data_IF_329245562794
#
_entry.id   IF_329245562794
#
_cell.length_a   1.000
_cell.length_b   1.000
_cell.length_c   1.000
_cell.angle_alpha   90.00
_cell.angle_beta   90.00
_cell.angle_gamma   90.00
#
_symmetry.space_group_name_H-M   'P 1'
#
loop_
_entity.id
_entity.type
_entity.pdbx_description
1 polymer ?
#
# COMPACT_ATOMS: atom_id res chain seq x y z
N UNK A 1 25.77 34.16 -34.42
CA UNK A 1 24.60 34.39 -33.79
C UNK A 1 24.49 34.30 -32.44
N UNK A 2 24.77 34.77 -31.51
CA UNK A 2 24.57 34.79 -29.97
C UNK A 2 23.27 34.95 -29.55
N UNK A 3 22.09 33.64 -29.32
CA UNK A 3 21.25 33.98 -28.22
C UNK A 3 21.12 34.26 -27.02
N UNK A 4 20.07 34.91 -26.78
CA UNK A 4 20.17 35.34 -25.36
C UNK A 4 19.50 35.22 -24.85
N UNK A 5 19.83 34.47 -23.41
CA UNK A 5 18.96 34.40 -22.00
C UNK A 5 17.79 33.41 -22.13
N UNK A 6 18.24 32.29 -22.44
CA UNK A 6 16.98 31.20 -21.56
C UNK A 6 17.18 31.09 -20.53
N UNK A 7 16.25 31.90 -19.74
CA UNK A 7 15.79 31.34 -18.36
C UNK A 7 15.16 30.02 -18.57
N UNK A 8 15.87 29.23 -17.54
CA UNK A 8 15.00 28.09 -17.86
C UNK A 8 13.73 28.38 -16.99
N UNK A 9 12.59 28.43 -17.42
CA UNK A 9 11.15 28.48 -17.64
C UNK A 9 10.65 27.42 -17.16
N UNK A 10 11.42 26.16 -17.26
CA UNK A 10 11.29 24.88 -16.64
C UNK A 10 11.53 24.48 -14.87
N UNK A 11 10.33 24.40 -14.13
CA UNK A 11 10.92 24.57 -12.73
C UNK A 11 11.36 23.75 -12.63
N UNK A 12 12.51 22.82 -11.27
CA UNK A 12 13.71 22.19 -11.76
C UNK A 12 12.84 20.79 -11.65
N UNK A 13 11.79 20.70 -11.57
CA UNK A 13 11.01 19.09 -11.36
C UNK A 13 9.68 19.23 -12.14
N UNK A 14 9.32 19.74 -13.18
CA UNK A 14 8.43 18.84 -14.07
C UNK A 14 8.61 18.14 -14.78
N UNK A 15 9.54 17.08 -15.34
CA UNK A 15 9.36 15.86 -16.54
C UNK A 15 9.01 14.94 -15.68
N UNK A 16 7.61 14.63 -15.43
CA UNK A 16 6.53 13.96 -13.99
C UNK A 16 6.09 12.55 -14.74
N UNK A 17 5.88 12.90 -16.05
CA UNK A 17 4.04 12.47 -16.54
C UNK A 17 4.17 10.68 -17.14
N UNK A 18 4.92 11.49 -18.23
CA UNK A 18 4.82 9.74 -19.45
C UNK A 18 6.43 9.00 -18.70
N UNK A 19 7.50 9.62 -18.45
CA UNK A 19 8.52 8.82 -18.47
C UNK A 19 8.99 7.80 -17.64
N UNK A 20 7.98 7.81 -16.18
CA UNK A 20 8.13 7.53 -15.10
C UNK A 20 6.96 6.22 -15.11
N UNK A 21 6.10 5.82 -15.55
CA UNK A 21 5.18 5.12 -16.35
C UNK A 21 5.43 4.08 -17.65
N UNK A 22 5.95 4.85 -18.22
CA UNK A 22 6.47 4.65 -19.72
C UNK A 22 7.17 2.49 -19.73
N UNK A 23 6.71 1.87 -20.53
CA UNK A 23 6.98 1.01 -20.47
C UNK A 23 8.52 1.26 -21.23
N UNK A 24 9.45 0.08 -21.18
CA UNK A 24 11.04 -0.22 -21.71
C UNK A 24 11.46 0.23 -23.10
N UNK A 25 10.05 -0.62 -23.32
CA UNK A 25 9.70 -0.96 -25.20
C UNK A 25 9.56 0.25 -25.71
N UNK A 26 8.80 0.72 -24.95
CA UNK A 26 8.11 2.51 -25.82
C UNK A 26 9.51 3.25 -25.35
N UNK A 27 10.04 3.41 -24.49
CA UNK A 27 10.28 4.74 -24.63
C UNK A 27 12.46 4.19 -25.35
N UNK A 28 12.10 2.67 -26.19
CA UNK A 28 13.53 2.32 -27.23
C UNK A 28 13.00 2.83 -28.93
N UNK A 29 11.44 2.25 -28.78
CA UNK A 29 11.16 1.95 -30.33
C UNK A 29 9.62 1.80 -30.21
N UNK A 30 8.84 2.89 -29.93
CA UNK A 30 7.11 3.10 -29.39
C UNK A 30 6.53 2.68 -30.36
N UNK A 31 7.32 2.43 -32.00
CA UNK A 31 6.50 2.60 -33.74
C UNK A 31 6.52 0.78 -33.74
N UNK A 32 7.01 0.34 -33.29
CA UNK A 32 7.16 -1.15 -33.22
C UNK A 32 6.87 -2.42 -32.14
N UNK A 33 6.33 -1.73 -31.03
CA UNK A 33 6.20 -2.42 -29.52
C UNK A 33 4.56 -2.33 -29.45
N UNK A 34 3.99 -3.31 -28.91
CA UNK A 34 2.61 -4.12 -28.77
C UNK A 34 2.63 -2.64 -27.28
N UNK A 35 1.40 -2.47 -27.49
CA UNK A 35 0.82 -0.74 -26.55
C UNK A 35 -0.12 -1.70 -25.67
N UNK A 36 -0.64 -3.03 -25.88
CA UNK A 36 -1.10 -3.74 -24.61
C UNK A 36 -0.57 -4.20 -23.58
N UNK A 37 0.70 -5.01 -23.82
CA UNK A 37 1.50 -5.21 -22.50
C UNK A 37 2.33 -4.18 -21.50
N UNK A 38 2.35 -2.83 -23.01
CA UNK A 38 2.70 -1.70 -22.07
C UNK A 38 1.99 -0.46 -21.60
N UNK A 39 0.75 -0.97 -21.75
CA UNK A 39 -0.19 -0.46 -20.92
C UNK A 39 -0.39 -1.19 -19.74
N UNK A 40 -0.49 -2.15 -19.69
CA UNK A 40 -0.13 -2.63 -18.26
C UNK A 40 0.70 -2.69 -17.02
N UNK A 41 2.13 -2.27 -17.77
CA UNK A 41 3.11 -1.61 -17.15
C UNK A 41 2.90 -0.08 -16.77
N UNK A 42 2.35 0.30 -17.19
CA UNK A 42 2.23 1.85 -16.55
C UNK A 42 0.95 1.82 -15.99
N UNK A 43 -0.37 1.07 -15.77
CA UNK A 43 -1.00 0.57 -14.75
C UNK A 43 -0.21 0.37 -13.96
N UNK A 44 0.59 -0.67 -13.66
CA UNK A 44 0.87 -1.43 -12.43
C UNK A 44 1.79 0.08 -12.00
N UNK A 45 2.49 1.04 -12.64
CA UNK A 45 3.48 1.80 -11.97
C UNK A 45 2.34 3.04 -11.39
N UNK A 46 1.35 3.31 -11.81
CA UNK A 46 0.09 4.22 -11.47
C UNK A 46 -0.56 3.80 -10.03
N UNK A 47 -1.07 2.47 -10.28
CA UNK A 47 -1.84 1.75 -8.96
C UNK A 47 -0.42 2.17 -7.70
N UNK A 48 0.67 1.50 -8.16
CA UNK A 48 1.80 1.88 -6.94
C UNK A 48 1.92 3.38 -6.51
N UNK A 49 1.91 4.42 -7.16
CA UNK A 49 2.10 5.77 -7.19
C UNK A 49 0.68 5.83 -6.42
N UNK A 50 -0.52 6.02 -6.78
CA UNK A 50 -1.80 5.76 -6.07
C UNK A 50 -1.88 5.46 -4.80
N UNK A 51 -1.32 4.32 -4.46
CA UNK A 51 -1.41 3.41 -3.10
C UNK A 51 -0.16 4.23 -1.89
N UNK A 52 0.74 4.53 -2.86
CA UNK A 52 2.14 4.93 -1.75
C UNK A 52 1.97 6.36 -1.62
N UNK A 53 1.32 7.23 -2.60
CA UNK A 53 1.51 8.90 -2.69
C UNK A 53 2.58 9.35 -3.31
N UNK A 54 3.71 8.39 -3.84
CA UNK A 54 4.68 8.95 -4.19
C UNK A 54 5.19 9.21 -5.82
N UNK A 55 5.03 10.93 -5.83
CA UNK A 55 4.84 11.50 -6.91
C UNK A 55 5.58 11.19 -8.28
N UNK A 56 7.04 10.75 -7.89
CA UNK A 56 7.91 10.60 -8.76
C UNK A 56 7.86 9.30 -9.16
N UNK A 57 7.31 8.52 -8.50
CA UNK A 57 7.32 6.91 -8.58
C UNK A 57 8.51 6.28 -8.34
N UNK A 58 9.02 4.88 -9.42
CA UNK A 58 10.25 4.65 -9.00
C UNK A 58 10.89 4.29 -10.69
N UNK A 59 11.96 3.93 -10.59
CA UNK A 59 12.80 3.16 -12.40
C UNK A 59 12.49 1.48 -12.70
N UNK A 60 12.29 1.43 -13.45
CA UNK A 60 12.65 -0.18 -14.02
C UNK A 60 11.43 -0.89 -12.79
N UNK A 61 11.40 -2.37 -12.84
CA UNK A 61 10.54 -3.37 -12.48
C UNK A 61 10.68 -3.08 -11.09
N UNK A 62 9.03 -3.53 -10.76
CA UNK A 62 9.14 -3.42 -8.74
C UNK A 62 9.65 -4.41 -8.55
N UNK A 63 10.11 -4.52 -7.25
CA UNK A 63 10.50 -5.16 -6.49
C UNK A 63 10.07 -5.01 -4.89
N UNK A 64 9.31 -6.24 -4.86
CA UNK A 64 8.60 -6.10 -2.91
C UNK A 64 9.30 -6.25 -2.02
N UNK A 65 10.73 -6.67 -2.15
CA UNK A 65 11.82 -6.68 -0.93
C UNK A 65 13.03 -5.39 -0.92
N UNK A 66 12.35 -4.38 -2.21
CA UNK A 66 13.27 -2.94 -2.10
C UNK A 66 12.97 -1.54 -1.01
N UNK A 67 13.41 -1.24 -1.77
CA UNK A 67 12.85 0.74 -0.69
C UNK A 67 11.21 0.60 -1.59
N UNK A 68 11.19 0.52 -2.40
CA UNK A 68 9.74 0.21 -3.58
C UNK A 68 8.40 -0.28 -3.18
N UNK A 69 8.80 -1.79 -2.08
CA UNK A 69 8.00 -2.20 -1.56
C UNK A 69 6.87 -1.69 -1.02
N UNK A 70 5.38 -1.98 -0.97
CA UNK A 70 3.96 -1.56 -0.62
C UNK A 70 4.29 -2.13 1.18
N UNK A 71 4.80 -3.11 1.76
CA UNK A 71 4.75 -3.05 3.18
C UNK A 71 5.41 -1.76 3.77
N UNK A 72 6.35 -0.84 2.89
CA UNK A 72 7.18 0.34 3.38
C UNK A 72 5.83 1.47 3.70
N UNK A 73 5.07 1.01 2.68
CA UNK A 73 4.01 2.54 2.79
C UNK A 73 2.56 1.70 3.87
N UNK A 74 2.44 0.61 3.80
CA UNK A 74 1.16 0.06 4.40
C UNK A 74 1.46 -1.01 5.07
N UNK A 75 2.13 -0.79 6.44
CA UNK A 75 2.56 -2.00 6.85
C UNK A 75 1.66 -2.58 7.41
N UNK A 76 0.39 -2.34 7.62
CA UNK A 76 -0.40 -2.96 8.69
C UNK A 76 -1.53 -3.59 7.88
N UNK A 77 -1.26 -3.21 6.14
CA UNK A 77 -2.46 -4.28 5.10
C UNK A 77 -1.77 -5.42 4.43
N UNK A 78 -2.00 -6.19 4.27
CA UNK A 78 -1.93 -7.29 3.31
C UNK A 78 -1.54 -6.98 1.90
N UNK A 79 -0.24 -7.17 1.93
CA UNK A 79 0.34 -6.34 0.62
C UNK A 79 0.76 -7.69 -0.59
N UNK A 80 1.29 -8.71 0.26
CA UNK A 80 1.80 -9.82 -0.61
C UNK A 80 1.36 -10.51 -2.14
N UNK A 81 0.19 -10.95 -2.37
CA UNK A 81 -0.45 -10.90 -3.65
C UNK A 81 -0.71 -9.93 -4.51
N UNK A 82 -0.38 -8.90 -3.95
CA UNK A 82 -0.54 -7.62 -5.23
C UNK A 82 0.96 -7.00 -4.88
N UNK A 83 1.89 -7.24 -4.08
CA UNK A 83 3.29 -7.20 -4.67
C UNK A 83 3.96 -8.43 -5.33
N UNK A 84 3.28 -9.28 -5.75
CA UNK A 84 3.40 -10.49 -6.69
C UNK A 84 3.13 -9.89 -8.30
N UNK A 85 1.76 -9.53 -8.33
CA UNK A 85 0.94 -8.48 -9.26
C UNK A 85 1.82 -7.88 -10.29
N UNK A 86 2.31 -6.93 -9.06
CA UNK A 86 3.00 -5.64 -9.50
C UNK A 86 3.80 -6.29 -10.29
N UNK A 87 4.65 -7.07 -9.40
CA UNK A 87 5.99 -7.44 -10.13
C UNK A 87 6.01 -8.00 -11.34
N UNK A 88 5.03 -9.20 -11.87
CA UNK A 88 4.84 -9.27 -12.86
C UNK A 88 4.23 -8.41 -14.13
N UNK A 89 3.40 -7.32 -13.39
CA UNK A 89 2.92 -6.28 -14.75
C UNK A 89 4.05 -5.55 -15.09
N UNK A 90 5.61 -5.54 -14.08
CA UNK A 90 6.56 -4.13 -14.52
C UNK A 90 7.52 -5.11 -15.17
N UNK A 91 7.17 -6.51 -15.97
CA UNK A 91 8.54 -7.57 -15.89
C UNK A 91 9.53 -6.63 -17.58
N UNK A 92 10.56 -6.72 -17.72
CA UNK A 92 10.89 -6.31 -18.56
C UNK A 92 10.56 -6.67 -20.14
N UNK A 93 10.46 -7.84 -20.35
CA UNK A 93 10.67 -8.55 -21.40
C UNK A 93 8.21 -8.61 -21.37
N UNK A 94 7.95 -7.85 -22.31
CA UNK A 94 6.37 -7.52 -22.24
C UNK A 94 5.75 -9.12 -22.55
N UNK A 95 6.02 -9.92 -22.95
CA UNK A 95 5.61 -11.10 -23.27
C UNK A 95 5.39 -11.95 -21.55
N UNK A 96 6.17 -11.59 -20.80
CA UNK A 96 5.87 -12.21 -19.29
C UNK A 96 4.67 -11.63 -18.43
N UNK A 97 4.79 -10.51 -18.82
CA UNK A 97 3.57 -9.49 -18.54
C UNK A 97 2.07 -9.97 -18.44
N UNK A 98 0.99 -9.92 -17.58
CA UNK A 98 -0.10 -10.84 -17.37
C UNK A 98 -0.61 -9.89 -18.56
N UNK A 99 -1.74 -10.44 -18.79
CA UNK A 99 -2.88 -9.76 -19.49
C UNK A 99 -3.94 -9.05 -19.10
N UNK A 100 -4.14 -7.89 -19.29
CA UNK A 100 -4.94 -7.48 -18.78
C UNK A 100 -5.95 -8.32 -17.49
N UNK A 101 -7.07 -9.15 -18.28
CA UNK A 101 -8.01 -9.92 -17.76
C UNK A 101 -7.60 -10.45 -16.50
N UNK A 102 -5.91 -11.02 -16.39
CA UNK A 102 -5.22 -11.66 -15.48
C UNK A 102 -4.78 -10.64 -14.45
N UNK A 103 -4.50 -9.49 -14.67
CA UNK A 103 -4.62 -8.38 -13.71
C UNK A 103 -6.19 -8.23 -12.66
N UNK A 104 -7.12 -7.64 -13.91
CA UNK A 104 -8.46 -7.65 -13.15
C UNK A 104 -8.60 -8.44 -12.20
N UNK A 105 -8.46 -9.98 -12.52
CA UNK A 105 -9.04 -11.07 -11.81
C UNK A 105 -7.91 -10.73 -10.45
N UNK A 106 -6.91 -11.09 -10.52
CA UNK A 106 -5.53 -10.83 -9.72
C UNK A 106 -6.28 -9.86 -8.49
N UNK A 107 -6.52 -8.72 -8.91
CA UNK A 107 -6.57 -7.60 -8.04
C UNK A 107 -8.04 -7.65 -7.48
N UNK A 108 -9.00 -8.33 -7.91
CA UNK A 108 -10.22 -8.58 -7.22
C UNK A 108 -9.96 -10.02 -6.38
N UNK A 109 -9.46 -10.75 -6.48
CA UNK A 109 -8.59 -11.38 -5.83
C UNK A 109 -8.39 -11.10 -4.20
N UNK A 110 -7.44 -9.97 -4.48
CA UNK A 110 -6.73 -9.49 -3.20
C UNK A 110 -7.27 -8.47 -2.74
N UNK A 111 -8.59 -7.87 -3.40
CA UNK A 111 -9.68 -6.64 -2.59
C UNK A 111 -10.45 -7.57 -1.88
N UNK A 112 -11.02 -8.84 -2.39
CA UNK A 112 -11.55 -10.16 -1.32
C UNK A 112 -10.97 -10.66 -0.21
N UNK A 113 -9.05 -10.99 -0.44
CA UNK A 113 -8.25 -10.91 0.56
C UNK A 113 -8.43 -9.97 1.88
N UNK A 114 -8.20 -9.01 1.58
CA UNK A 114 -8.05 -7.59 2.32
C UNK A 114 -9.28 -7.07 3.08
N UNK A 115 -10.60 -7.15 2.12
CA UNK A 115 -11.81 -7.10 2.81
C UNK A 115 -12.07 -8.38 3.63
N UNK A 116 -11.97 -9.11 3.84
CA UNK A 116 -11.81 -10.62 5.06
C UNK A 116 -10.89 -10.51 6.09
N UNK A 117 -10.05 -9.82 5.57
CA UNK A 117 -8.90 -9.13 7.09
C UNK A 117 -9.64 -8.45 7.77
N UNK A 118 -9.86 -7.01 6.87
CA UNK A 118 -10.53 -6.23 7.44
C UNK A 118 -12.09 -6.62 8.26
N UNK A 119 -12.95 -7.59 8.21
CA UNK A 119 -13.50 -8.10 8.73
C UNK A 119 -13.28 -8.67 9.75
N UNK A 120 -12.25 -9.41 9.98
CA UNK A 120 -11.97 -10.21 10.54
C UNK A 120 -11.18 -9.68 11.75
N UNK A 121 -10.41 -8.31 11.51
CA UNK A 121 -9.76 -7.72 12.41
C UNK A 121 -11.17 -6.70 13.12
N UNK A 122 -11.96 -6.61 12.57
CA UNK A 122 -12.98 -5.49 13.20
C UNK A 122 -13.77 -6.72 14.19
N UNK A 123 -14.34 -7.82 13.36
CA UNK A 123 -14.68 -8.50 14.71
C UNK A 123 -14.17 -8.75 15.91
N UNK A 124 -12.48 -9.42 15.70
CA UNK A 124 -11.76 -9.81 16.97
C UNK A 124 -12.01 -8.21 17.87
N UNK A 125 -11.63 -6.95 17.36
CA UNK A 125 -11.44 -6.16 18.14
C UNK A 125 -13.42 -5.87 19.27
N UNK A 126 -14.09 -6.11 18.01
CA UNK A 126 -15.53 -6.29 19.07
C UNK A 126 -15.50 -7.11 20.15
N UNK A 127 -14.83 -8.51 20.01
CA UNK A 127 -14.80 -9.79 20.86
C UNK A 127 -14.10 -9.11 22.05
N UNK A 128 -12.76 -8.72 21.76
CA UNK A 128 -11.52 -8.23 22.62
C UNK A 128 -12.49 -6.91 23.54
N UNK A 129 -13.19 -6.23 23.21
CA UNK A 129 -13.73 -5.04 23.61
C UNK A 129 -14.92 -5.60 24.65
N UNK A 130 -15.34 -6.31 24.21
CA UNK A 130 -16.20 -7.42 24.98
C UNK A 130 -16.02 -8.10 26.42
N UNK A 131 -15.39 -8.62 25.65
CA UNK A 131 -14.12 -9.67 26.88
C UNK A 131 -14.11 -8.47 27.86
N UNK A 132 -13.00 -7.43 27.58
CA UNK A 132 -12.65 -6.57 28.46
C UNK A 132 -14.01 -6.00 29.33
N UNK A 133 -14.65 -5.22 28.72
CA UNK A 133 -16.26 -4.87 28.94
C UNK A 133 -16.49 -6.07 30.33
N UNK A 134 -16.93 -7.16 30.19
CA UNK A 134 -17.13 -8.25 31.53
C UNK A 134 -16.20 -8.46 32.24
N UNK A 135 -15.29 -7.77 32.24
CA UNK A 135 -13.65 -7.95 32.95
C UNK A 135 -13.31 -6.60 34.23
N UNK A 136 -14.69 -5.43 33.84
CA UNK A 136 -14.10 -4.23 34.41
C UNK A 136 -14.83 -4.47 35.92
N UNK A 137 -16.15 -5.17 36.26
CA UNK A 137 -16.95 -5.40 37.34
C UNK A 137 -16.01 -5.97 38.81
N UNK A 138 -14.80 -7.02 38.04
CA UNK A 138 -13.86 -7.42 39.04
C UNK A 138 -13.04 -6.81 39.75
N UNK A 139 -12.67 -5.35 39.69
CA UNK A 139 -11.29 -4.41 40.01
C UNK A 139 -12.17 -3.95 41.01
N UNK A 140 -13.48 -3.40 40.66
CA UNK A 140 -13.85 -2.02 41.85
C UNK A 140 -14.16 -2.74 43.34
N UNK A 141 -14.46 -4.20 43.52
CA UNK A 141 -14.96 -4.57 44.95
C UNK A 141 -14.05 -5.36 45.73
N UNK A 142 -12.92 -4.97 45.45
CA UNK A 142 -11.58 -5.03 45.93
C UNK A 142 -10.60 -4.32 47.12
N UNK A 143 -11.68 -3.20 46.47
CA UNK A 143 -11.17 -1.80 47.65
C UNK A 143 -11.95 -1.75 48.63
N UNK A 144 -13.05 -2.33 48.92
CA UNK A 144 -14.10 -1.51 49.75
C UNK A 144 -13.88 -2.72 51.02
N UNK A 145 -13.39 -3.45 51.14
CA UNK A 145 -13.41 -4.68 52.27
C UNK A 145 -11.98 -4.54 53.20
N UNK A 146 -11.02 -3.63 52.88
CA UNK A 146 -10.17 -3.70 53.84
C UNK A 146 -10.26 -2.46 54.94
N UNK A 147 -11.53 -1.75 55.02
CA UNK A 147 -11.44 -0.35 55.64
C UNK A 147 -12.61 -0.24 56.97
N UNK A 148 -12.80 -1.29 57.43
CA UNK A 148 -13.44 -1.36 58.49
C UNK A 148 -13.67 -1.90 59.65
N UNK A 149 -12.07 -2.17 60.21
CA UNK A 149 -12.05 -2.56 61.32
C UNK A 149 -10.75 -2.08 62.50
N UNK A 150 -11.08 -0.11 61.92
CA UNK A 150 -10.51 0.28 63.74
C UNK A 150 -11.47 1.68 64.26
N UNK A 151 -12.26 0.70 65.04
CA UNK A 151 -13.24 1.59 66.01
C UNK A 151 -12.81 1.75 66.91
N UNK A 152 -12.18 2.99 67.75
CA UNK A 152 -11.55 3.83 68.19
C UNK A 152 -12.39 3.44 69.61
N UNK A 153 -11.77 2.30 70.55
CA UNK A 153 -11.89 2.91 71.94
C UNK A 153 -11.02 4.09 72.75
N UNK A 154 -11.27 4.79 72.95
CA UNK A 154 -10.41 6.32 74.45
C UNK A 154 -11.92 6.55 75.22
N UNK A 155 -11.80 6.23 76.04
CA UNK A 155 -12.29 6.99 77.15
C UNK A 155 -13.51 8.12 76.87
#
# INVERSE_FOLDING_TARGET
MKYPDLTPITKPRRDVGAKFTMAPEMRREAAGADGLPADVFSFAKTLWIFLTGEPLGFDGPYVALSRVGLKNFMPEEYTTTLDVLLTDCTQHDPVERPSIDQVVKRLQEWLKIVDDFQLRNANEWSEFSRACRQLIPMMAETSCAAAKNVDFSLS
#
